data_IF_128786648995
#
_entry.id   IF_128786648995
#
_cell.length_a   1.000
_cell.length_b   1.000
_cell.length_c   1.000
_cell.angle_alpha   90.00
_cell.angle_beta   90.00
_cell.angle_gamma   90.00
#
_symmetry.space_group_name_H-M   'P 1'
#
loop_
_entity.id
_entity.type
_entity.pdbx_description
1 polymer ?
#
# COMPACT_ATOMS: atom_id res chain seq x y z
N UNK A 1 -2.40 22.21 0.61
CA UNK A 1 -1.69 22.09 1.33
C UNK A 1 -1.75 21.43 2.87
N UNK A 2 -2.32 22.53 3.18
CA UNK A 2 -2.52 22.33 4.90
C UNK A 2 -3.71 20.80 4.51
N UNK A 3 -4.70 20.69 4.01
CA UNK A 3 -5.82 19.75 3.85
C UNK A 3 -5.36 18.54 3.53
N UNK A 4 -4.00 18.49 2.65
CA UNK A 4 -3.57 17.55 2.65
C UNK A 4 -2.16 16.57 3.69
N UNK A 5 -1.96 17.65 4.15
CA UNK A 5 -1.45 17.35 5.79
C UNK A 5 -2.43 16.70 6.29
N UNK A 6 -3.03 17.75 6.97
CA UNK A 6 -4.28 16.64 7.71
C UNK A 6 -4.97 15.33 7.25
N UNK A 7 -5.10 15.37 5.75
CA UNK A 7 -5.62 13.94 5.51
C UNK A 7 -4.60 13.30 5.55
N UNK A 8 -3.51 12.86 5.22
CA UNK A 8 -2.31 12.68 5.41
C UNK A 8 -2.22 12.13 6.93
N UNK A 9 -2.40 12.70 8.39
CA UNK A 9 -2.21 12.68 9.47
C UNK A 9 -3.34 12.00 9.96
N UNK A 10 -4.57 11.91 9.24
CA UNK A 10 -5.57 11.62 9.63
C UNK A 10 -5.71 10.10 9.15
N UNK A 11 -4.88 9.63 8.08
CA UNK A 11 -5.00 8.74 7.47
C UNK A 11 -4.44 7.22 8.14
N UNK A 12 -3.12 8.05 8.70
CA UNK A 12 -1.96 6.99 9.19
C UNK A 12 -2.18 6.68 10.90
N UNK A 13 -2.78 7.76 11.20
CA UNK A 13 -2.92 8.02 12.76
C UNK A 13 -4.48 7.00 13.25
N UNK A 14 -5.74 6.95 12.12
CA UNK A 14 -6.92 6.84 12.54
C UNK A 14 -6.64 5.59 13.63
N UNK A 15 -5.84 4.16 13.22
CA UNK A 15 -6.21 3.15 14.01
C UNK A 15 -5.61 3.24 15.37
N UNK A 16 -4.70 4.29 15.72
CA UNK A 16 -3.48 4.40 16.42
C UNK A 16 -4.63 4.78 17.87
N UNK A 17 -4.30 3.99 19.22
CA UNK A 17 -5.26 4.68 20.64
C UNK A 17 -4.99 5.71 21.19
N UNK A 18 -4.11 6.85 20.81
CA UNK A 18 -3.50 8.18 21.03
C UNK A 18 -3.01 9.09 19.57
N UNK A 19 -4.06 8.84 18.68
CA UNK A 19 -4.18 9.49 17.78
C UNK A 19 -3.71 11.41 17.50
N UNK A 20 -2.69 11.49 16.70
CA UNK A 20 -2.36 12.71 16.84
C UNK A 20 -3.06 13.35 15.95
N UNK A 21 -3.69 14.98 15.80
CA UNK A 21 -4.44 15.62 15.14
C UNK A 21 -3.73 16.55 14.55
N UNK A 22 -3.22 17.58 13.26
CA UNK A 22 -2.80 18.63 12.95
C UNK A 22 -3.53 19.79 13.70
N UNK A 23 -4.55 20.11 14.15
CA UNK A 23 -5.42 20.31 14.54
C UNK A 23 -5.32 20.82 16.15
N UNK A 24 -4.11 19.69 16.52
CA UNK A 24 -4.10 19.61 18.23
C UNK A 24 -2.69 19.84 18.07
N UNK A 25 -2.02 20.25 17.14
CA UNK A 25 -0.36 20.84 17.06
C UNK A 25 -0.15 22.20 17.58
N UNK A 26 0.52 22.29 18.16
CA UNK A 26 1.09 24.04 18.31
C UNK A 26 1.56 25.03 16.98
N UNK A 27 0.82 26.34 16.77
CA UNK A 27 0.77 26.80 15.49
C UNK A 27 2.32 27.00 15.35
N UNK A 28 3.32 27.52 16.35
CA UNK A 28 4.76 28.03 16.50
C UNK A 28 5.38 27.20 15.49
N UNK A 29 5.11 25.65 16.11
CA UNK A 29 5.62 23.88 15.62
C UNK A 29 5.32 24.03 14.16
N UNK A 30 4.12 23.83 13.62
CA UNK A 30 3.39 23.50 12.43
C UNK A 30 4.12 24.57 11.70
N UNK A 31 3.95 25.92 11.87
CA UNK A 31 4.37 26.81 11.03
C UNK A 31 6.40 26.48 10.16
N UNK A 32 6.73 26.21 11.49
CA UNK A 32 8.22 25.92 11.33
C UNK A 32 8.77 24.75 10.46
N UNK A 33 7.71 23.79 10.59
CA UNK A 33 7.96 22.08 9.74
C UNK A 33 7.29 22.70 8.34
N UNK A 34 6.17 23.16 8.11
CA UNK A 34 5.77 23.89 7.19
C UNK A 34 6.41 24.70 6.15
N UNK A 35 7.12 25.29 6.61
CA UNK A 35 8.30 26.11 5.89
C UNK A 35 9.79 25.79 4.89
N UNK A 36 9.58 24.38 5.82
CA UNK A 36 10.96 23.51 5.40
C UNK A 36 10.42 22.51 4.29
N UNK A 37 8.64 22.95 3.47
CA UNK A 37 8.37 21.34 3.00
C UNK A 37 7.58 22.31 1.90
N UNK A 38 8.20 21.60 0.41
CA UNK A 38 7.45 22.11 -0.88
C UNK A 38 6.49 21.04 -1.09
N UNK A 39 5.27 21.61 -1.35
CA UNK A 39 4.01 20.63 -1.46
C UNK A 39 3.45 20.87 -3.15
N UNK A 40 3.20 19.57 -4.16
CA UNK A 40 3.38 19.62 -5.31
C UNK A 40 2.06 18.65 -5.22
N UNK A 41 1.51 18.78 -6.38
CA UNK A 41 0.26 17.92 -7.17
C UNK A 41 0.24 17.20 -8.20
N UNK A 42 -0.15 15.88 -8.40
CA UNK A 42 0.15 14.79 -9.62
C UNK A 42 -1.02 14.68 -10.07
N UNK A 43 -1.71 15.84 -11.07
CA UNK A 43 -3.11 15.50 -11.71
C UNK A 43 -2.37 13.80 -12.29
N UNK A 44 -3.37 12.66 -12.14
CA UNK A 44 -3.73 11.63 -13.08
C UNK A 44 -4.42 11.94 -14.18
N UNK A 45 -3.55 11.39 -15.19
CA UNK A 45 -4.05 11.84 -16.49
C UNK A 45 -4.33 10.14 -16.93
N UNK A 46 -3.72 9.27 -16.78
CA UNK A 46 -4.11 7.80 -16.75
C UNK A 46 -3.44 6.84 -15.91
N UNK A 47 -3.88 5.58 -15.50
CA UNK A 47 -3.46 4.87 -15.05
C UNK A 47 -3.33 3.58 -15.47
N UNK A 48 -2.02 2.95 -16.04
CA UNK A 48 -1.80 1.49 -16.51
C UNK A 48 -1.10 0.46 -15.15
N UNK A 49 -2.36 -0.67 -15.25
CA UNK A 49 -1.88 -1.71 -14.25
C UNK A 49 -1.37 -2.88 -15.14
N UNK A 50 -0.43 -4.02 -14.65
CA UNK A 50 0.29 -5.15 -15.11
C UNK A 50 0.31 -5.72 -14.42
N UNK A 51 -0.16 -7.36 -14.35
CA UNK A 51 -0.10 -8.04 -13.25
C UNK A 51 0.42 -9.68 -14.26
N UNK A 52 1.75 -9.97 -13.56
CA UNK A 52 2.60 -11.00 -13.56
C UNK A 52 2.30 -12.07 -12.69
N UNK A 53 1.53 -13.01 -12.08
CA UNK A 53 1.90 -14.07 -11.55
C UNK A 53 1.21 -15.78 -11.96
N UNK A 54 2.49 -15.93 -12.56
CA UNK A 54 2.54 -17.18 -13.54
C UNK A 54 1.29 -17.69 -14.54
N UNK A 55 0.48 -16.88 -14.88
CA UNK A 55 -0.47 -17.14 -15.47
C UNK A 55 -1.08 -18.47 -16.61
N UNK A 56 0.13 -18.35 -17.50
CA UNK A 56 0.32 -18.97 -18.48
C UNK A 56 1.09 -20.19 -18.11
N UNK A 57 1.47 -20.81 -17.16
CA UNK A 57 2.32 -21.73 -16.63
C UNK A 57 1.22 -22.78 -16.82
N UNK A 58 1.25 -24.43 -16.97
CA UNK A 58 0.51 -25.72 -16.99
C UNK A 58 0.08 -25.79 -15.11
N UNK A 59 -0.95 -26.10 -15.07
CA UNK A 59 -1.52 -27.09 -13.56
C UNK A 59 -0.54 -27.12 -12.43
N UNK A 60 0.87 -28.16 -12.73
CA UNK A 60 1.77 -28.44 -12.01
C UNK A 60 2.41 -27.47 -11.80
N UNK A 61 2.76 -26.98 -12.53
CA UNK A 61 4.03 -25.33 -12.31
C UNK A 61 3.44 -24.65 -11.62
N UNK A 62 2.03 -24.47 -11.44
CA UNK A 62 1.01 -23.23 -11.06
C UNK A 62 0.73 -23.31 -9.92
N UNK A 63 0.64 -24.98 -9.14
CA UNK A 63 0.21 -25.27 -7.99
C UNK A 63 2.23 -25.39 -7.17
N UNK A 64 2.40 -25.85 -7.85
CA UNK A 64 4.24 -25.68 -7.32
C UNK A 64 4.59 -24.81 -6.85
N UNK A 65 4.53 -23.71 -7.35
CA UNK A 65 4.68 -21.47 -7.62
C UNK A 65 3.82 -21.92 -6.20
N UNK A 66 2.89 -21.56 -6.65
CA UNK A 66 1.88 -21.44 -5.31
C UNK A 66 2.34 -22.08 -3.57
N UNK A 67 3.05 -23.41 -3.68
CA UNK A 67 3.26 -23.83 -2.44
C UNK A 67 4.37 -22.85 -2.36
N UNK A 68 4.92 -23.11 -3.18
CA UNK A 68 6.84 -22.35 -2.67
C UNK A 68 6.80 -21.22 -2.23
N UNK A 69 5.85 -20.23 -2.71
CA UNK A 69 4.94 -18.51 -1.79
C UNK A 69 4.78 -18.97 -0.47
N UNK A 70 4.13 -19.94 -0.65
CA UNK A 70 3.26 -19.78 0.90
C UNK A 70 4.02 -20.52 2.08
N UNK A 71 5.36 -21.57 1.64
CA UNK A 71 6.25 -22.10 2.53
C UNK A 71 7.38 -20.52 3.08
N UNK A 72 6.80 -19.58 2.21
CA UNK A 72 7.92 -18.31 2.25
C UNK A 72 7.59 -17.46 3.68
N UNK A 73 8.85 -17.54 4.62
CA UNK A 73 8.68 -16.87 5.95
C UNK A 73 8.23 -14.88 5.35
N UNK A 74 8.23 -14.27 4.30
CA UNK A 74 8.26 -13.23 3.67
C UNK A 74 6.68 -12.75 3.23
N UNK A 75 6.18 -11.89 4.18
CA UNK A 75 4.53 -11.42 4.03
C UNK A 75 4.31 -10.85 2.53
N UNK A 76 5.10 -10.55 1.71
CA UNK A 76 4.80 -10.48 0.30
C UNK A 76 4.76 -11.99 -0.84
N UNK A 77 5.38 -13.07 -0.25
CA UNK A 77 5.23 -14.41 -0.82
C UNK A 77 4.07 -14.56 -0.80
N UNK A 78 4.04 -14.72 0.79
CA UNK A 78 2.41 -15.31 0.90
C UNK A 78 0.99 -14.48 0.37
N UNK A 79 1.51 -12.98 0.46
CA UNK A 79 0.60 -12.48 -0.11
C UNK A 79 0.25 -12.32 -1.76
N UNK A 80 1.29 -12.28 -2.71
CA UNK A 80 1.42 -13.32 -4.07
C UNK A 80 0.89 -14.45 -4.19
N UNK A 81 1.37 -15.86 -3.32
CA UNK A 81 0.36 -16.72 -3.34
C UNK A 81 -0.88 -16.83 -3.04
N UNK A 82 -2.03 -15.88 -2.50
CA UNK A 82 -3.18 -15.61 -2.18
C UNK A 82 -3.52 -14.99 -3.32
N UNK A 83 -3.12 -14.21 -3.93
CA UNK A 83 -3.35 -13.50 -4.80
C UNK A 83 -3.65 -14.25 -6.63
N UNK A 84 -2.37 -15.77 -6.56
CA UNK A 84 -2.44 -16.56 -7.26
C UNK A 84 -3.44 -17.42 -7.45
N UNK A 85 -3.98 -17.85 -6.15
CA UNK A 85 -5.29 -18.31 -5.93
C UNK A 85 -6.32 -17.82 -6.27
N UNK A 86 -6.76 -16.59 -5.93
CA UNK A 86 -8.03 -16.00 -6.45
C UNK A 86 -8.32 -16.19 -8.13
N UNK A 87 -7.18 -15.93 -8.60
CA UNK A 87 -7.02 -15.75 -9.83
C UNK A 87 -7.36 -16.98 -11.00
N UNK A 88 -6.93 -18.43 -10.67
CA UNK A 88 -7.02 -19.26 -10.90
C UNK A 88 -7.65 -20.26 -9.96
N UNK A 89 -8.81 -20.91 -10.72
CA UNK A 89 -9.66 -21.92 -9.66
C UNK A 89 -9.05 -23.36 -10.27
N UNK A 90 -8.17 -23.80 -9.15
CA UNK A 90 -7.14 -24.87 -9.07
C UNK A 90 -8.76 -25.72 -8.87
N UNK A 91 -8.67 -26.60 -9.87
CA UNK A 91 -9.72 -28.05 -9.85
C UNK A 91 -8.91 -28.99 -9.07
#
# INVERSE_FOLDING_TARGET
MMDHLKNLVEGYERVRPNRVRVERMSTPYLESQIRALVGFEIRITEAHASAKLSQNRDDENYRAIIQKLEESSRPIEQALAEEMKKRRKTE
#
